data_IF_230660029220
#
_entry.id   IF_230660029220
#
_cell.length_a   1.000
_cell.length_b   1.000
_cell.length_c   1.000
_cell.angle_alpha   90.00
_cell.angle_beta   90.00
_cell.angle_gamma   90.00
#
_symmetry.space_group_name_H-M   'P 1'
#
loop_
_entity.id
_entity.type
_entity.pdbx_description
1 polymer ?
#
# COMPACT_ATOMS: atom_id res chain seq x y z
N UNK A 1 -9.56 -7.36 -31.92
CA UNK A 1 -8.35 -6.69 -32.00
C UNK A 1 -8.61 -5.18 -30.84
N UNK A 2 -8.81 -5.05 -29.72
CA UNK A 2 -9.34 -4.21 -28.99
C UNK A 2 -8.14 -3.88 -28.25
N UNK A 3 -6.87 -3.08 -29.48
CA UNK A 3 -5.59 -2.93 -28.63
C UNK A 3 -5.65 -1.75 -27.23
N UNK A 4 -4.59 -2.13 -26.85
CA UNK A 4 -4.57 -1.76 -25.35
C UNK A 4 -4.55 -0.05 -25.23
N UNK A 5 -4.22 0.40 -26.34
CA UNK A 5 -5.08 1.73 -26.60
C UNK A 5 -6.16 2.69 -26.36
N UNK A 6 -6.95 1.87 -25.93
CA UNK A 6 -8.57 2.15 -25.70
C UNK A 6 -8.51 1.72 -24.15
N UNK A 7 -7.98 0.99 -23.50
CA UNK A 7 -7.58 0.89 -22.08
C UNK A 7 -6.99 1.78 -21.04
N UNK A 8 -5.84 2.56 -21.95
CA UNK A 8 -5.50 3.76 -21.55
C UNK A 8 -6.38 5.13 -21.66
N UNK A 9 -6.50 4.54 -22.83
CA UNK A 9 -7.56 6.21 -23.37
C UNK A 9 -8.88 6.36 -22.28
N UNK A 10 -9.66 4.92 -21.93
CA UNK A 10 -10.28 5.14 -20.93
C UNK A 10 -10.47 4.81 -19.81
N UNK A 11 -9.12 4.86 -18.89
CA UNK A 11 -8.53 5.12 -17.63
C UNK A 11 -8.37 6.22 -17.61
N UNK A 12 -7.67 7.00 -18.69
CA UNK A 12 -7.37 8.40 -18.21
C UNK A 12 -8.31 9.17 -18.50
N UNK A 13 -9.19 9.11 -19.26
CA UNK A 13 -10.92 10.07 -18.99
C UNK A 13 -12.14 10.04 -18.48
N UNK A 14 -12.39 8.44 -18.06
CA UNK A 14 -13.14 8.22 -17.38
C UNK A 14 -12.78 8.18 -15.66
N UNK A 15 -11.69 7.45 -15.56
CA UNK A 15 -11.36 7.39 -14.29
C UNK A 15 -10.82 8.84 -13.64
N UNK A 16 -9.78 8.92 -14.02
CA UNK A 16 -9.69 10.72 -13.92
C UNK A 16 -10.20 11.35 -13.83
N UNK A 17 -11.24 11.84 -14.82
CA UNK A 17 -12.41 12.72 -13.90
C UNK A 17 -13.23 12.40 -13.68
N UNK A 18 -13.72 11.10 -12.88
CA UNK A 18 -14.32 10.57 -11.71
C UNK A 18 -13.65 10.89 -10.72
N UNK A 19 -12.01 10.29 -10.05
CA UNK A 19 -11.19 10.59 -9.44
C UNK A 19 -11.15 11.86 -8.44
N UNK A 20 -11.40 12.91 -9.59
CA UNK A 20 -10.83 13.89 -9.49
C UNK A 20 -12.68 15.21 -9.15
N UNK A 21 -13.41 14.73 -9.75
CA UNK A 21 -14.71 15.39 -8.98
C UNK A 21 -15.68 14.64 -8.67
N UNK A 22 -15.30 13.53 -7.97
CA UNK A 22 -15.96 13.03 -6.81
C UNK A 22 -15.76 13.33 -5.70
N UNK A 23 -16.28 13.92 -4.75
CA UNK A 23 -15.82 13.73 -2.78
C UNK A 23 -16.13 12.62 -2.92
N UNK A 24 -14.56 11.96 -2.24
CA UNK A 24 -14.27 10.81 -2.30
C UNK A 24 -15.34 10.20 -1.45
N UNK A 25 -16.09 10.36 -0.59
CA UNK A 25 -16.87 9.34 0.14
C UNK A 25 -18.54 9.43 -0.64
N UNK A 26 -18.92 9.94 -1.64
CA UNK A 26 -20.05 10.40 -1.80
C UNK A 26 -20.13 9.53 -2.36
N UNK A 27 -19.67 8.21 -3.18
CA UNK A 27 -19.94 7.54 -3.89
C UNK A 27 -18.74 6.08 -3.87
N UNK A 28 -18.06 5.17 -2.82
CA UNK A 28 -17.58 4.52 -1.98
C UNK A 28 -17.14 3.56 -3.02
N UNK A 29 -18.30 2.62 -3.41
CA UNK A 29 -18.27 1.42 -3.95
C UNK A 29 -17.90 2.04 -5.38
N UNK A 30 -18.04 3.08 -6.15
CA UNK A 30 -17.55 3.61 -7.38
C UNK A 30 -16.40 3.65 -7.25
N UNK A 31 -15.56 4.02 -6.51
CA UNK A 31 -14.48 4.59 -6.29
C UNK A 31 -13.82 3.27 -6.16
N UNK A 32 -14.28 2.54 -5.50
CA UNK A 32 -13.49 0.80 -4.88
C UNK A 32 -13.30 0.43 -6.23
N UNK A 33 -14.28 0.17 -7.22
CA UNK A 33 -14.31 -0.32 -8.09
C UNK A 33 -13.71 -0.08 -9.36
N UNK A 34 -13.69 1.49 -9.63
CA UNK A 34 -12.50 2.55 -10.48
C UNK A 34 -11.06 2.17 -9.87
N UNK A 35 -10.50 1.83 -8.23
CA UNK A 35 -9.00 1.93 -7.54
C UNK A 35 -8.84 0.19 -7.76
N UNK A 36 -9.69 -0.51 -8.05
CA UNK A 36 -9.65 -2.52 -8.19
C UNK A 36 -9.39 -2.52 -9.25
N UNK A 37 -9.71 -1.58 -10.66
CA UNK A 37 -9.57 -1.58 -11.83
C UNK A 37 -8.37 -1.27 -12.37
N UNK A 38 -7.59 -0.25 -11.69
CA UNK A 38 -6.29 0.59 -11.49
C UNK A 38 -5.36 -0.64 -11.30
N UNK A 39 -5.62 -1.30 -10.20
CA UNK A 39 -4.89 -2.29 -9.88
C UNK A 39 -4.72 -3.37 -10.19
N UNK A 40 -5.62 -3.92 -11.30
CA UNK A 40 -5.60 -4.71 -12.02
C UNK A 40 -4.67 -4.59 -13.28
N UNK A 41 -4.56 -3.48 -13.75
CA UNK A 41 -4.26 -3.24 -14.82
C UNK A 41 -2.61 -2.59 -14.69
N UNK A 42 -2.18 -2.29 -13.37
CA UNK A 42 -0.95 -1.60 -12.84
C UNK A 42 0.37 -1.84 -13.58
N UNK A 43 0.66 -3.04 -14.29
CA UNK A 43 1.66 -3.72 -15.01
C UNK A 43 1.59 -2.43 -16.71
N UNK A 44 0.40 -2.46 -16.79
CA UNK A 44 0.41 -2.17 -18.74
C UNK A 44 0.23 -0.62 -17.95
N UNK A 45 0.20 0.08 -17.48
CA UNK A 45 0.19 1.91 -17.09
C UNK A 45 1.63 2.21 -17.31
N UNK A 46 1.87 3.30 -17.96
CA UNK A 46 3.19 3.64 -18.49
C UNK A 46 3.37 4.42 -17.03
N UNK A 47 4.67 4.79 -16.57
CA UNK A 47 5.19 5.24 -15.29
C UNK A 47 5.44 6.81 -15.20
N UNK A 48 4.79 7.31 -16.22
CA UNK A 48 4.61 8.87 -16.26
C UNK A 48 3.24 9.02 -15.59
N UNK A 49 2.70 8.61 -16.20
CA UNK A 49 0.88 8.46 -15.85
C UNK A 49 0.48 8.55 -14.73
N UNK A 50 1.39 6.93 -14.08
CA UNK A 50 1.18 6.69 -12.80
C UNK A 50 1.90 7.53 -11.16
N UNK A 51 3.12 8.00 -11.97
CA UNK A 51 3.91 9.27 -11.19
C UNK A 51 2.87 10.08 -11.07
N UNK A 52 2.16 10.79 -11.84
CA UNK A 52 0.91 11.51 -11.77
C UNK A 52 -0.12 11.16 -11.26
N UNK A 53 -0.77 10.47 -11.09
CA UNK A 53 -1.61 9.34 -10.40
C UNK A 53 -1.64 9.48 -9.07
N UNK A 54 -0.28 8.98 -8.20
CA UNK A 54 -0.02 8.78 -7.40
C UNK A 54 -0.24 9.78 -5.76
N UNK A 55 -0.03 10.70 -5.73
CA UNK A 55 -0.58 11.89 -5.28
C UNK A 55 -2.08 11.27 -4.83
N UNK A 56 -2.85 11.30 -5.68
CA UNK A 56 -4.15 10.97 -5.42
C UNK A 56 -4.62 9.89 -5.19
N UNK A 57 -3.78 8.78 -5.37
CA UNK A 57 -3.92 7.62 -4.62
C UNK A 57 -3.09 7.31 -3.19
N UNK A 58 -2.42 8.34 -2.68
CA UNK A 58 -1.99 8.89 -1.32
C UNK A 58 -3.31 9.14 -0.63
N UNK A 59 -4.04 10.46 -1.22
CA UNK A 59 -5.34 10.92 -0.92
C UNK A 59 -6.30 10.26 -0.30
N UNK A 60 -6.61 9.11 -1.25
CA UNK A 60 -7.51 7.86 -1.40
C UNK A 60 -7.49 7.13 0.41
N UNK A 61 -5.76 6.90 0.27
CA UNK A 61 -5.96 6.18 1.68
C UNK A 61 -6.52 7.11 2.92
N UNK A 62 -6.62 7.99 2.93
CA UNK A 62 -7.38 9.08 3.73
C UNK A 62 -8.99 9.43 3.88
N UNK A 63 -9.75 8.13 2.98
CA UNK A 63 -11.50 8.22 3.23
C UNK A 63 -11.63 7.61 4.52
N UNK A 64 -12.85 8.04 4.31
CA UNK A 64 -13.48 7.16 5.68
C UNK A 64 -14.34 6.04 5.51
N UNK A 65 -13.86 5.51 4.13
CA UNK A 65 -14.37 4.30 3.57
C UNK A 65 -13.21 3.59 3.87
N UNK A 66 -13.89 2.04 4.46
CA UNK A 66 -12.78 1.27 4.74
C UNK A 66 -12.15 0.32 3.29
N UNK A 67 -13.66 0.13 2.30
CA UNK A 67 -13.17 -0.54 1.32
C UNK A 67 -12.72 0.53 0.17
N UNK A 68 -12.77 1.51 0.16
CA UNK A 68 -11.81 2.87 -0.50
C UNK A 68 -10.24 3.05 -0.32
N UNK A 69 -9.94 3.05 0.61
CA UNK A 69 -8.70 2.91 1.51
C UNK A 69 -8.07 1.39 1.13
N UNK A 70 -8.53 0.81 1.25
CA UNK A 70 -8.42 -0.80 0.94
C UNK A 70 -8.16 -1.00 -0.22
N UNK A 71 -8.81 -0.36 -1.54
CA UNK A 71 -7.77 -0.46 -2.78
C UNK A 71 -7.12 0.77 -3.43
N UNK A 72 -6.62 1.76 -2.92
CA UNK A 72 -6.58 2.73 -2.77
C UNK A 72 -4.39 2.05 -2.70
N UNK A 73 -4.57 1.61 -1.27
CA UNK A 73 -3.20 0.00 -0.93
C UNK A 73 -3.44 -0.57 -1.64
N UNK A 74 -4.01 -1.38 -2.38
CA UNK A 74 -3.92 -2.02 -3.21
C UNK A 74 -3.41 -1.78 -4.43
N UNK A 75 -3.41 -0.63 -5.12
CA UNK A 75 -3.29 0.03 -6.69
C UNK A 75 -1.62 0.79 -6.07
N UNK A 76 -1.71 0.77 -4.72
CA UNK A 76 -0.24 1.11 -4.50
C UNK A 76 1.00 0.14 -4.59
N UNK A 77 -0.07 -0.43 -3.59
CA UNK A 77 1.08 -2.31 -3.86
C UNK A 77 1.40 -2.93 -4.94
N UNK A 78 0.54 -3.02 -5.46
CA UNK A 78 0.45 -3.21 -7.19
C UNK A 78 1.61 -2.49 -8.10
N UNK A 79 1.19 -1.10 -8.33
CA UNK A 79 2.21 -0.26 -8.88
C UNK A 79 3.49 -0.19 -8.24
N UNK A 80 3.94 -0.12 -7.08
CA UNK A 80 5.09 -0.80 -6.98
C UNK A 80 5.56 -2.23 -6.50
N UNK A 81 4.90 -2.85 -7.43
CA UNK A 81 5.91 -4.08 -7.23
C UNK A 81 6.00 -4.96 -8.70
N UNK A 82 5.63 -3.39 -10.01
CA UNK A 82 6.10 -4.17 -11.27
C UNK A 82 7.53 -3.96 -11.49
N UNK A 83 7.70 -5.22 -12.48
CA UNK A 83 8.52 -5.08 -12.64
C UNK A 83 8.98 -5.10 -14.41
N UNK A 84 9.92 -4.18 -14.97
CA UNK A 84 10.29 -4.57 -16.16
C UNK A 84 11.17 -6.02 -16.67
N UNK A 85 10.59 -5.85 -17.96
CA UNK A 85 11.47 -7.11 -18.66
C UNK A 85 12.92 -7.48 -18.28
N UNK A 86 13.53 -6.61 -17.36
CA UNK A 86 15.45 -7.17 -17.16
C UNK A 86 15.13 -7.49 -15.58
N UNK A 87 13.62 -7.52 -15.03
CA UNK A 87 13.80 -7.98 -13.43
C UNK A 87 13.93 -7.13 -12.56
N UNK A 88 14.07 -5.73 -13.21
CA UNK A 88 14.46 -4.38 -12.21
C UNK A 88 12.93 -3.90 -11.47
N UNK A 89 12.96 -3.24 -10.91
CA UNK A 89 11.42 -2.53 -10.18
C UNK A 89 11.36 -1.50 -11.15
N UNK A 90 10.12 -1.06 -11.52
CA UNK A 90 9.96 -0.30 -12.57
C UNK A 90 9.77 1.15 -11.77
N UNK A 91 9.38 1.31 -10.14
CA UNK A 91 9.72 2.41 -9.32
C UNK A 91 10.46 2.50 -8.30
N UNK A 92 11.62 3.31 -7.95
CA UNK A 92 12.62 3.24 -7.14
C UNK A 92 12.31 4.48 -6.15
N UNK A 93 13.03 4.35 -4.50
CA UNK A 93 12.89 5.11 -3.61
C UNK A 93 12.51 6.33 -4.01
N UNK A 94 13.44 6.87 -5.14
CA UNK A 94 13.43 8.53 -5.87
C UNK A 94 12.22 8.74 -6.25
N UNK A 95 11.28 7.77 -6.49
CA UNK A 95 9.90 8.26 -7.13
C UNK A 95 8.55 8.22 -6.17
N UNK A 96 8.96 7.68 -4.89
CA UNK A 96 7.97 7.91 -3.83
C UNK A 96 9.02 8.97 -2.75
N UNK A 97 9.99 8.89 -2.48
CA UNK A 97 10.64 10.05 -1.36
C UNK A 97 9.57 11.45 -1.47
N UNK A 98 9.18 11.67 -2.71
CA UNK A 98 8.21 12.99 -2.29
C UNK A 98 7.21 12.44 -1.40
N UNK A 99 6.28 11.53 -1.87
CA UNK A 99 4.95 11.18 -1.25
C UNK A 99 5.02 10.12 0.20
N UNK A 100 6.37 9.84 0.70
CA UNK A 100 7.09 8.94 2.00
C UNK A 100 6.32 9.36 2.75
N UNK A 101 6.08 10.53 3.30
CA UNK A 101 5.60 11.13 4.83
C UNK A 101 4.31 10.81 4.38
N UNK A 102 3.70 10.96 3.70
CA UNK A 102 2.14 11.46 3.44
C UNK A 102 1.55 10.11 3.80
N UNK A 103 2.28 9.17 2.71
CA UNK A 103 1.63 8.29 2.40
C UNK A 103 2.09 7.08 3.69
N UNK A 104 2.90 7.23 4.40
CA UNK A 104 3.04 6.79 5.75
C UNK A 104 1.59 6.95 6.63
N UNK A 105 2.04 8.50 6.81
CA UNK A 105 1.24 8.90 7.81
C UNK A 105 -0.57 8.25 7.33
N UNK A 106 -1.11 8.40 6.06
CA UNK A 106 -2.48 7.85 5.78
C UNK A 106 -2.66 6.33 6.00
N UNK A 107 -1.67 5.76 5.53
CA UNK A 107 -1.40 4.15 6.33
C UNK A 107 -1.57 3.92 7.60
N UNK A 108 -0.87 4.52 8.54
CA UNK A 108 -1.07 4.18 10.17
C UNK A 108 -2.70 4.62 10.61
N UNK A 109 -2.83 5.99 10.05
CA UNK A 109 -4.25 6.00 10.31
C UNK A 109 -5.54 5.75 9.96
N UNK A 110 -5.37 5.28 9.00
CA UNK A 110 -6.64 4.05 8.20
C UNK A 110 -6.54 2.51 8.94
N UNK A 111 -5.28 2.09 9.83
CA UNK A 111 -5.24 1.14 10.43
C UNK A 111 -5.52 1.53 12.30
N UNK A 112 -5.86 2.61 12.27
CA UNK A 112 -6.87 3.17 13.47
C UNK A 112 -8.54 3.63 13.30
N UNK A 113 -8.41 3.44 12.21
CA UNK A 113 -9.82 4.05 12.02
C UNK A 113 -10.93 2.32 12.29
N UNK A 114 -12.04 2.81 12.84
CA UNK A 114 -13.61 1.48 12.46
C UNK A 114 -13.17 0.83 11.80
N UNK A 115 -13.24 -0.67 12.38
CA UNK A 115 -13.51 -1.62 10.93
C UNK A 115 -12.49 -1.93 10.33
N UNK A 116 -11.06 -1.18 10.01
CA UNK A 116 -9.91 -0.77 9.27
C UNK A 116 -8.49 -1.67 9.77
N UNK A 117 -8.97 -1.90 11.54
CA UNK A 117 -7.95 -2.03 12.44
C UNK A 117 -7.04 -3.33 11.95
N UNK A 118 -7.40 -4.57 11.07
CA UNK A 118 -7.15 -5.53 10.74
C UNK A 118 -6.75 -5.90 9.19
N UNK A 119 -6.70 -4.40 8.52
CA UNK A 119 -7.38 -4.27 6.85
C UNK A 119 -5.78 -5.10 6.36
N UNK A 120 -5.72 -6.00 5.73
CA UNK A 120 -4.10 -6.49 4.59
C UNK A 120 -3.96 -6.06 3.88
N UNK A 121 -5.21 -5.15 2.90
CA UNK A 121 -4.19 -4.70 1.92
C UNK A 121 -3.69 -3.27 2.67
N UNK A 122 -3.78 -2.76 3.85
CA UNK A 122 -3.20 -1.74 4.43
C UNK A 122 -1.52 -1.92 4.50
N UNK A 123 -1.69 -3.04 5.66
CA UNK A 123 -0.58 -3.88 5.82
C UNK A 123 0.38 -4.39 5.08
N UNK A 124 -0.08 -4.79 3.59
CA UNK A 124 0.56 -5.29 2.48
C UNK A 124 1.73 -3.86 1.72
N UNK A 125 0.59 -3.05 1.95
CA UNK A 125 0.90 -1.64 1.38
C UNK A 125 1.93 -1.08 1.94
N UNK A 126 1.96 -1.43 3.36
CA UNK A 126 2.92 -0.64 4.17
C UNK A 126 4.16 -1.51 3.95
N UNK A 127 4.14 -2.81 4.36
CA UNK A 127 5.52 -3.41 3.96
C UNK A 127 6.12 -3.13 2.38
N UNK A 128 5.05 -3.13 1.34
CA UNK A 128 5.75 -2.74 0.02
C UNK A 128 6.48 -1.50 0.30
N UNK A 129 6.22 -0.36 0.22
CA UNK A 129 6.46 0.56 0.52
C UNK A 129 7.76 0.85 1.37
N UNK A 130 7.79 0.51 2.70
CA UNK A 130 9.14 0.03 3.26
C UNK A 130 10.20 -0.65 2.54
N UNK A 131 9.52 -1.47 1.88
CA UNK A 131 10.59 -2.49 1.07
C UNK A 131 11.26 -1.55 -0.11
N UNK A 132 10.68 -0.53 -0.62
CA UNK A 132 11.09 0.25 -1.75
C UNK A 132 11.40 1.79 -1.03
N UNK A 133 11.25 2.41 -0.26
CA UNK A 133 11.87 3.37 0.04
C UNK A 133 13.21 3.91 0.74
N UNK A 134 13.92 4.47 0.62
CA UNK A 134 15.02 4.52 1.27
C UNK A 134 14.39 5.69 2.74
N UNK A 135 14.61 4.66 3.66
CA UNK A 135 14.08 5.39 5.13
C UNK A 135 14.87 6.50 6.03
N UNK A 136 15.04 7.52 5.32
CA UNK A 136 15.77 8.20 6.41
C UNK A 136 16.01 8.28 8.08
N UNK A 137 16.54 8.58 8.58
CA UNK A 137 16.94 9.07 10.09
C UNK A 137 15.24 9.54 10.64
N UNK A 138 14.15 10.43 10.09
CA UNK A 138 13.71 11.33 10.63
C UNK A 138 12.05 10.73 10.38
N UNK A 139 12.03 9.80 9.12
CA UNK A 139 10.75 8.68 8.95
C UNK A 139 10.98 7.37 9.83
N UNK A 140 12.13 7.45 10.20
CA UNK A 140 12.41 6.19 10.50
C UNK A 140 11.67 5.74 12.16
N UNK A 141 11.84 6.74 13.01
CA UNK A 141 11.40 6.74 13.83
C UNK A 141 10.31 6.72 14.33
N UNK A 142 8.81 7.05 13.59
CA UNK A 142 7.52 7.12 13.33
C UNK A 142 6.48 6.13 13.20
N UNK A 143 7.37 5.38 11.79
CA UNK A 143 7.64 4.08 11.73
C UNK A 143 7.95 2.94 12.13
N UNK A 144 9.24 2.96 12.81
CA UNK A 144 9.01 1.87 13.83
C UNK A 144 7.99 1.90 15.29
N UNK A 145 7.77 2.90 15.63
CA UNK A 145 6.97 3.08 16.59
C UNK A 145 5.29 2.46 15.74
N UNK A 146 5.05 3.43 14.64
CA UNK A 146 4.04 2.16 14.36
C UNK A 146 3.57 1.10 14.19
N UNK A 147 5.07 0.27 13.31
CA UNK A 147 4.86 -0.81 13.62
C UNK A 147 4.68 -1.86 14.79
N UNK A 148 5.47 -0.89 15.70
CA UNK A 148 5.70 -1.24 17.24
C UNK A 148 3.74 -1.62 17.72
N UNK A 149 3.85 -0.44 17.72
CA UNK A 149 1.93 -0.24 18.15
C UNK A 149 1.13 -1.10 17.75
N UNK A 150 1.29 -1.61 15.94
CA UNK A 150 0.37 -2.52 15.37
C UNK A 150 0.20 -4.04 16.12
N UNK A 151 2.12 -4.00 16.28
CA UNK A 151 2.57 -5.43 16.33
C UNK A 151 2.11 -5.69 18.35
N UNK A 152 1.87 -5.00 18.97
CA UNK A 152 1.46 -5.26 20.00
C UNK A 152 -0.12 -5.23 20.29
N UNK A 153 -0.86 -4.41 19.24
CA UNK A 153 -2.37 -4.69 18.94
C UNK A 153 -2.79 -5.95 18.53
N UNK A 154 -1.74 -6.28 17.54
CA UNK A 154 -2.19 -7.79 16.83
C UNK A 154 -1.82 -9.14 18.09
N UNK A 155 -1.11 -8.74 19.19
CA UNK A 155 -0.70 -9.55 20.24
C UNK A 155 -2.35 -9.71 21.40
N UNK A 156 -2.76 -8.26 21.00
CA UNK A 156 -3.65 -8.27 22.17
C UNK A 156 -4.76 -9.25 21.57
N UNK A 157 -4.95 -8.57 20.02
CA UNK A 157 -6.73 -9.46 19.79
C UNK A 157 -6.23 -11.05 19.99
N UNK A 158 -4.72 -11.72 19.42
CA UNK A 158 -4.17 -13.17 18.98
C UNK A 158 -4.52 -13.26 21.04
N UNK A 159 -4.46 -12.67 21.93
CA UNK A 159 -4.97 -13.07 23.45
C UNK A 159 -6.33 -13.45 23.65
N UNK A 160 -7.01 -12.77 22.70
CA UNK A 160 -8.43 -12.48 22.96
C UNK A 160 -9.13 -14.64 22.87
N UNK A 161 -10.02 -15.37 23.24
CA UNK A 161 -10.58 -16.61 23.34
C UNK A 161 -11.03 -16.94 22.20
N UNK A 162 -11.45 -15.92 21.10
CA UNK A 162 -12.20 -15.91 20.16
C UNK A 162 -11.53 -15.43 18.80
N UNK A 163 -10.79 -16.38 18.21
CA UNK A 163 -9.84 -16.17 17.21
C UNK A 163 -10.62 -16.63 16.11
N UNK A 164 -11.22 -15.72 15.12
CA UNK A 164 -12.03 -16.03 14.24
C UNK A 164 -10.91 -16.35 13.14
N UNK A 165 -11.51 -17.28 12.24
CA UNK A 165 -10.67 -18.04 11.34
C UNK A 165 -9.94 -17.35 10.19
N UNK A 166 -10.33 -15.96 9.67
CA UNK A 166 -9.81 -14.32 8.84
C UNK A 166 -8.34 -14.42 9.96
N UNK A 167 -8.11 -14.83 10.94
CA UNK A 167 -6.83 -14.30 11.74
C UNK A 167 -5.58 -15.22 11.04
N UNK A 168 -5.59 -16.45 11.10
CA UNK A 168 -5.15 -17.72 11.29
C UNK A 168 -4.58 -17.51 9.31
N UNK A 169 -5.69 -17.39 8.72
CA UNK A 169 -5.58 -16.96 7.60
C UNK A 169 -4.74 -15.98 6.88
N UNK A 170 -4.69 -14.80 7.72
CA UNK A 170 -4.06 -13.26 7.57
C UNK A 170 -2.24 -14.15 8.06
N UNK A 171 -2.12 -14.59 9.15
CA UNK A 171 -0.94 -14.92 9.30
C UNK A 171 -0.37 -16.21 8.18
N UNK A 172 -1.07 -17.43 7.70
CA UNK A 172 -0.30 -17.73 6.96
C UNK A 172 -0.57 -17.14 5.21
N UNK A 173 -1.10 -16.07 4.80
CA UNK A 173 -1.23 -15.57 3.60
C UNK A 173 0.01 -14.46 3.67
N UNK A 174 0.27 -13.88 5.29
CA UNK A 174 1.31 -13.05 5.31
C UNK A 174 2.91 -13.75 5.00
N UNK A 175 2.59 -14.94 5.59
CA UNK A 175 4.02 -15.48 5.55
C UNK A 175 4.05 -16.56 4.01
N UNK A 176 2.98 -16.79 3.52
CA UNK A 176 3.37 -17.17 1.79
C UNK A 176 3.85 -16.87 0.76
N UNK A 177 3.94 -15.61 1.07
CA UNK A 177 5.03 -14.80 0.20
C UNK A 177 6.44 -14.88 0.55
N UNK A 178 7.37 -15.69 0.03
CA UNK A 178 8.94 -16.00 0.22
C UNK A 178 9.32 -15.61 1.98
N UNK A 179 8.92 -16.41 2.64
CA UNK A 179 9.48 -16.76 4.18
C UNK A 179 10.76 -16.26 4.28
N UNK A 180 11.76 -16.53 3.42
CA UNK A 180 13.39 -16.00 3.73
C UNK A 180 13.40 -14.85 2.90
N UNK A 181 13.00 -14.16 1.97
CA UNK A 181 12.83 -12.88 1.41
C UNK A 181 12.51 -12.10 2.46
N UNK A 182 11.17 -12.39 3.30
CA UNK A 182 10.74 -10.95 4.17
C UNK A 182 11.57 -11.19 5.56
N UNK A 183 11.96 -12.28 6.01
CA UNK A 183 12.86 -12.74 6.94
C UNK A 183 13.90 -12.10 6.93
N UNK A 184 14.72 -12.12 5.88
CA UNK A 184 15.91 -11.62 5.65
C UNK A 184 15.98 -9.99 5.78
N UNK A 185 14.72 -9.36 4.56
CA UNK A 185 14.07 -8.03 4.65
C UNK A 185 14.18 -7.47 6.32
N UNK A 186 13.42 -8.20 7.24
CA UNK A 186 13.10 -7.37 8.18
C UNK A 186 14.36 -8.24 9.18
N UNK A 187 15.28 -8.86 9.24
CA UNK A 187 16.91 -9.03 9.45
C UNK A 187 17.77 -7.72 8.82
N UNK A 188 17.64 -7.79 7.71
CA UNK A 188 18.10 -6.28 6.98
C UNK A 188 17.89 -4.82 7.69
N UNK A 189 16.50 -4.45 7.47
CA UNK A 189 16.23 -3.97 8.37
C UNK A 189 16.73 -3.31 10.18
N UNK A 190 16.56 -4.35 10.26
CA UNK A 190 17.02 -4.90 12.33
C UNK A 190 18.89 -4.53 11.54
N UNK A 191 19.48 -4.83 11.20
CA UNK A 191 21.09 -4.52 10.88
C UNK A 191 21.17 -3.06 10.10
N UNK A 192 20.57 -2.99 9.11
CA UNK A 192 20.68 -1.59 8.97
C UNK A 192 20.34 -0.28 10.15
N UNK A 193 19.37 -0.48 10.49
CA UNK A 193 19.08 0.21 12.10
C UNK A 193 19.75 0.37 13.13
N UNK A 194 20.50 -1.19 13.23
CA UNK A 194 21.21 -1.17 14.27
C UNK A 194 22.47 -0.44 13.93
N UNK A 195 23.20 -0.50 12.75
CA UNK A 195 24.47 0.39 11.92
C UNK A 195 23.50 2.00 12.46
N UNK A 196 22.82 2.08 12.22
CA UNK A 196 22.17 3.78 12.24
C UNK A 196 21.86 4.47 13.72
N UNK A 197 22.17 3.00 14.64
CA UNK A 197 21.89 3.87 16.15
C UNK A 197 23.96 3.43 16.82
N UNK A 198 24.34 3.72 16.28
CA UNK A 198 25.66 3.35 16.60
C UNK A 198 26.59 4.63 16.03
#
# INVERSE_FOLDING_TARGET
MLSLIDVERFLANVTLSELQSLDVDSFPMLMAACLKFLAMFASHMPKPFTIQLFPELVCFLGAESNVVHSYAALCIEKLLLVKEEGGNCRYVAGDISPFLVQLMTYLFAALKSPESEENHYLMRCMMVVLGVAEISGEVSRPCIKGLADISVKFAEILETPFLTTTSLSLWLYLFDVDANAMFLSYLHLKQVFYRAST
#
